data_IF_855073298585
#
_entry.id   IF_855073298585
#
_cell.length_a   1.000
_cell.length_b   1.000
_cell.length_c   1.000
_cell.angle_alpha   90.00
_cell.angle_beta   90.00
_cell.angle_gamma   90.00
#
_symmetry.space_group_name_H-M   'P 1'
#
loop_
_entity.id
_entity.type
_entity.pdbx_description
1 polymer ?
#
# COMPACT_ATOMS: atom_id res chain seq x y z
N UNK A 1 -6.96 6.96 -15.31
CA UNK A 1 -8.54 6.39 -14.58
C UNK A 1 -8.79 6.31 -16.11
N UNK A 2 -10.15 5.37 -16.20
CA UNK A 2 -10.21 4.67 -17.12
C UNK A 2 -12.11 5.94 -16.97
N UNK A 3 -12.53 6.58 -17.85
CA UNK A 3 -13.70 7.06 -17.60
C UNK A 3 -15.13 6.33 -17.60
N UNK A 4 -16.09 7.05 -17.07
CA UNK A 4 -17.55 6.02 -17.23
C UNK A 4 -17.81 6.22 -18.87
N UNK A 5 -18.32 4.99 -19.83
CA UNK A 5 -18.74 5.12 -21.08
C UNK A 5 -17.77 5.51 -22.11
N UNK A 6 -16.12 5.08 -21.60
CA UNK A 6 -14.94 4.89 -22.51
C UNK A 6 -15.30 3.67 -22.88
N UNK A 7 -15.18 3.32 -24.44
CA UNK A 7 -14.30 1.68 -24.41
C UNK A 7 -12.88 1.62 -24.20
N UNK A 8 -12.47 0.42 -22.86
CA UNK A 8 -11.03 -0.18 -23.04
C UNK A 8 -11.07 -1.58 -23.71
N UNK A 9 -10.02 -0.98 -25.30
CA UNK A 9 -10.19 -2.16 -25.95
C UNK A 9 -8.54 -2.70 -25.47
N UNK A 10 -8.17 -4.11 -24.64
CA UNK A 10 -7.26 -4.41 -24.21
C UNK A 10 -7.12 -6.18 -25.46
N UNK A 11 -5.96 -5.70 -26.25
CA UNK A 11 -5.67 -6.59 -27.39
C UNK A 11 -4.41 -7.33 -27.28
N UNK A 12 -3.89 -9.39 -27.89
CA UNK A 12 -2.76 -9.35 -27.79
C UNK A 12 -2.12 -10.33 -29.04
N UNK A 13 -1.67 -10.48 -29.82
CA UNK A 13 -1.19 -11.88 -30.83
C UNK A 13 -0.96 -12.52 -30.31
N UNK A 14 -0.01 -13.04 -29.37
CA UNK A 14 0.56 -13.54 -28.53
C UNK A 14 0.45 -14.89 -27.28
N UNK A 15 -0.75 -13.50 -26.56
CA UNK A 15 -1.28 -14.41 -25.30
C UNK A 15 -0.59 -13.10 -25.10
N UNK A 16 -1.90 -12.91 -23.09
CA UNK A 16 -1.15 -11.96 -22.41
C UNK A 16 -1.59 -12.84 -21.07
N UNK A 17 -0.74 -12.61 -19.99
CA UNK A 17 -1.37 -12.85 -18.47
C UNK A 17 -1.49 -11.31 -18.08
N UNK A 18 -2.57 -10.79 -17.51
CA UNK A 18 -2.92 -9.32 -17.45
C UNK A 18 -3.45 -9.34 -15.94
N UNK A 19 -3.74 -8.22 -15.13
CA UNK A 19 -4.47 -8.06 -14.38
C UNK A 19 -5.35 -6.74 -14.65
N UNK A 20 -7.25 -6.59 -14.89
CA UNK A 20 -7.04 -5.16 -14.71
C UNK A 20 -8.38 -4.97 -13.37
N UNK A 21 -7.37 -4.14 -12.45
CA UNK A 21 -8.47 -3.98 -10.84
C UNK A 21 -8.67 -2.35 -10.74
N UNK A 22 -9.73 -1.96 -10.32
CA UNK A 22 -10.50 -1.04 -10.80
C UNK A 22 -11.58 -0.87 -9.41
N UNK A 23 -11.95 0.52 -8.99
CA UNK A 23 -12.97 0.84 -8.11
C UNK A 23 -13.14 2.53 -7.75
N UNK A 24 -14.49 2.19 -6.23
CA UNK A 24 -14.67 4.01 -6.38
C UNK A 24 -13.30 4.92 -6.04
N UNK A 25 -12.94 5.76 -6.79
CA UNK A 25 -11.94 6.80 -6.15
C UNK A 25 -12.34 6.59 -4.29
N UNK A 26 -11.24 7.14 -3.59
CA UNK A 26 -11.02 6.86 -2.08
C UNK A 26 -10.87 9.01 -2.04
N UNK A 27 -12.42 8.73 -1.15
CA UNK A 27 -12.92 10.04 -0.85
C UNK A 27 -11.98 11.29 -0.35
N UNK A 28 -10.38 10.56 0.31
CA UNK A 28 -9.83 11.49 0.88
C UNK A 28 -8.22 11.11 0.34
N UNK A 29 -7.37 11.45 0.49
CA UNK A 29 -5.66 11.74 0.23
C UNK A 29 -5.46 10.59 1.30
N UNK A 30 -4.42 9.96 0.55
CA UNK A 30 -3.90 9.10 1.28
C UNK A 30 -2.42 9.32 1.09
N UNK A 31 -2.14 9.27 2.65
CA UNK A 31 0.27 9.28 2.57
C UNK A 31 0.03 8.14 3.00
N UNK A 32 1.08 7.62 2.08
CA UNK A 32 1.56 6.22 2.09
C UNK A 32 3.11 6.90 2.88
N UNK A 33 3.81 5.93 3.68
CA UNK A 33 5.31 6.25 3.78
C UNK A 33 5.71 4.98 3.66
N UNK A 34 6.61 3.77 3.29
CA UNK A 34 6.72 2.71 3.15
C UNK A 34 5.39 1.99 3.47
N UNK A 35 5.44 0.97 4.59
CA UNK A 35 4.70 -0.03 4.79
C UNK A 35 3.13 0.58 5.50
N UNK A 36 3.40 2.18 5.55
CA UNK A 36 2.06 2.66 6.39
C UNK A 36 1.42 3.52 5.08
N UNK A 37 0.05 3.44 5.50
CA UNK A 37 -1.11 4.18 4.82
C UNK A 37 -2.26 4.67 5.70
N UNK A 38 -2.45 5.79 5.53
CA UNK A 38 -3.00 6.51 6.34
C UNK A 38 -3.78 7.55 6.09
N UNK A 39 -4.58 7.98 6.14
CA UNK A 39 -5.60 9.53 6.14
C UNK A 39 -4.61 10.44 6.64
N UNK A 40 -4.16 10.44 7.79
CA UNK A 40 -3.18 11.45 8.72
C UNK A 40 -1.74 11.04 8.10
N UNK A 41 -1.14 12.38 8.30
CA UNK A 41 0.40 12.29 8.76
C UNK A 41 1.16 11.60 9.43
N UNK A 42 0.13 12.60 10.79
CA UNK A 42 0.40 12.39 12.21
C UNK A 42 0.57 10.50 12.70
N UNK A 43 -0.84 9.94 12.43
CA UNK A 43 -0.67 9.04 12.04
C UNK A 43 0.58 8.10 11.31
N UNK A 44 0.86 8.48 10.92
CA UNK A 44 1.78 7.72 10.16
C UNK A 44 3.26 8.02 10.86
N UNK A 45 3.32 9.23 11.40
CA UNK A 45 4.53 9.16 12.44
C UNK A 45 4.54 8.70 13.48
N UNK A 46 3.30 8.55 14.11
CA UNK A 46 2.99 7.78 15.65
C UNK A 46 3.45 5.85 15.14
N UNK A 47 3.07 5.45 13.70
CA UNK A 47 3.03 4.37 12.98
C UNK A 47 4.99 3.91 13.21
N UNK A 48 5.28 5.04 12.60
CA UNK A 48 7.22 4.93 12.35
C UNK A 48 7.44 4.82 13.97
N UNK A 49 6.97 5.59 15.36
CA UNK A 49 7.36 4.79 16.17
C UNK A 49 7.47 3.97 17.03
N UNK A 50 5.83 3.64 16.87
CA UNK A 50 5.21 2.23 17.29
C UNK A 50 6.18 0.98 16.76
N UNK A 51 6.74 1.19 15.47
CA UNK A 51 7.56 0.16 14.50
C UNK A 51 9.10 0.09 15.77
N UNK A 52 9.56 1.47 15.35
CA UNK A 52 10.67 1.63 15.97
C UNK A 52 10.94 1.33 17.63
N UNK A 53 10.19 1.24 18.08
CA UNK A 53 10.19 0.71 19.49
C UNK A 53 9.42 -0.88 19.70
N UNK A 54 9.15 -1.75 18.93
CA UNK A 54 8.82 -2.95 19.10
C UNK A 54 6.71 -2.74 19.47
N UNK A 55 6.39 -2.20 19.59
CA UNK A 55 4.90 -1.83 19.70
C UNK A 55 3.79 -2.53 18.89
N UNK A 56 4.12 -2.89 17.72
CA UNK A 56 3.29 -3.90 16.86
C UNK A 56 3.44 -5.77 17.61
N UNK A 57 2.34 -6.21 17.31
CA UNK A 57 2.37 -7.69 17.89
C UNK A 57 3.14 -8.38 16.90
N UNK A 58 3.93 -9.03 17.48
CA UNK A 58 4.77 -10.27 17.01
C UNK A 58 4.00 -11.03 15.73
N UNK A 59 4.48 -11.52 14.33
CA UNK A 59 3.90 -12.43 13.97
C UNK A 59 4.28 -13.81 14.31
N UNK A 60 3.87 -14.68 14.86
CA UNK A 60 4.01 -16.01 15.14
C UNK A 60 5.10 -16.69 14.38
N UNK A 61 5.86 -16.92 15.03
CA UNK A 61 7.21 -17.61 14.00
C UNK A 61 7.90 -16.65 13.46
N UNK A 62 8.36 -15.46 13.64
CA UNK A 62 8.86 -14.32 13.28
C UNK A 62 9.42 -13.29 14.07
N UNK A 63 9.73 -13.81 15.37
CA UNK A 63 10.79 -13.59 16.31
C UNK A 63 12.07 -13.00 16.48
N UNK A 64 12.73 -13.31 15.15
CA UNK A 64 14.04 -13.28 15.08
C UNK A 64 14.50 -12.24 14.03
N UNK A 65 13.85 -11.90 12.86
CA UNK A 65 13.92 -10.92 11.83
C UNK A 65 12.89 -9.53 12.40
N UNK A 66 14.11 -8.60 12.27
CA UNK A 66 13.02 -7.39 12.06
C UNK A 66 13.80 -5.90 10.98
N UNK A 67 12.99 -5.73 10.32
CA UNK A 67 12.88 -4.56 9.07
C UNK A 67 13.18 -3.12 9.58
N UNK A 68 14.23 -2.81 9.82
CA UNK A 68 14.43 -1.33 10.05
C UNK A 68 13.47 -0.56 9.25
N UNK A 69 13.05 0.90 9.95
CA UNK A 69 12.80 1.58 9.03
C UNK A 69 14.11 2.06 8.14
N UNK A 70 13.48 2.81 7.08
CA UNK A 70 14.59 3.33 5.86
C UNK A 70 15.29 4.80 6.51
N UNK A 71 16.60 5.00 6.35
CA UNK A 71 17.47 6.13 6.94
C UNK A 71 16.86 7.23 5.97
N UNK A 72 15.76 8.52 5.88
CA UNK A 72 15.42 9.79 5.33
C UNK A 72 14.58 10.84 6.20
#
# INVERSE_FOLDING_TARGET
VFKPGEEIVVSSERGAHFMLFGGASLGSQRYIWWNFVSSSKERIEQAKQEWKTGRFDIVPGDEEEFIPLPEG
#
